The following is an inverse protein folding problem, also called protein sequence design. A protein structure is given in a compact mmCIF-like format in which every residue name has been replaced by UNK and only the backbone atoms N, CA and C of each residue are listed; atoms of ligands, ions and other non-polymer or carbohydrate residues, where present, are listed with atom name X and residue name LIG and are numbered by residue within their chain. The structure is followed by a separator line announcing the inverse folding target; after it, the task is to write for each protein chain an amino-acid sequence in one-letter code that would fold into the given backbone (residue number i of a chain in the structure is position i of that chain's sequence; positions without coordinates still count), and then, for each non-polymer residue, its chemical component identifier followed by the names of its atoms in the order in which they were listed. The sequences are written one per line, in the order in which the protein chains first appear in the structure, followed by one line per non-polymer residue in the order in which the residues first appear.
data_IF_844188334780
#
_entry.id   IF_844188334780
#
_cell.length_a   1.000
_cell.length_b   1.000
_cell.length_c   1.000
_cell.angle_alpha   90.00
_cell.angle_beta   90.00
_cell.angle_gamma   90.00
#
_symmetry.space_group_name_H-M   'P 1'
#
loop_
_entity.id
_entity.type
_entity.pdbx_description
1 polymer ?
#
# COMPACT_ATOMS: atom_id res chain seq x y z
N UNK A 1 12.86 -8.77 5.13
CA UNK A 1 11.72 -9.37 4.63
C UNK A 1 10.57 -8.24 4.86
N UNK A 2 10.55 -7.54 5.34
CA UNK A 2 8.70 -6.62 5.32
C UNK A 2 8.38 -5.79 4.25
N UNK A 3 10.19 -5.09 3.21
CA UNK A 3 9.82 -4.63 1.99
C UNK A 3 9.19 -4.84 0.93
N UNK A 4 9.40 -6.66 1.00
CA UNK A 4 9.09 -7.73 -0.17
C UNK A 4 7.83 -8.41 -0.09
N UNK A 5 7.34 -7.87 1.54
CA UNK A 5 5.45 -8.15 1.53
C UNK A 5 4.89 -6.89 1.15
N UNK A 6 5.34 -5.72 1.35
CA UNK A 6 5.16 -4.23 0.75
C UNK A 6 4.86 -4.41 -0.80
N UNK A 7 5.74 -4.69 -1.77
CA UNK A 7 6.61 -4.46 -2.88
C UNK A 7 5.13 -5.66 -3.35
N UNK A 8 5.06 -6.74 -2.77
CA UNK A 8 3.98 -7.53 -3.02
C UNK A 8 2.12 -7.47 -3.24
N UNK A 9 1.96 -6.36 -1.94
CA UNK A 9 0.78 -6.11 -1.71
C UNK A 9 0.33 -4.64 -2.94
N UNK A 10 1.23 -3.99 -3.18
CA UNK A 10 1.77 -2.75 -4.04
C UNK A 10 1.57 -3.51 -5.33
N UNK A 11 2.32 -4.73 -5.95
CA UNK A 11 2.11 -5.02 -7.07
C UNK A 11 0.15 -5.62 -7.33
N UNK A 12 0.02 -6.12 -6.46
CA UNK A 12 -1.59 -6.64 -6.59
C UNK A 12 -2.48 -5.45 -6.19
N UNK A 13 -2.31 -4.33 -5.63
CA UNK A 13 -3.42 -2.94 -5.84
C UNK A 13 -3.30 -2.41 -7.24
N UNK A 14 -2.01 -2.53 -7.74
CA UNK A 14 -1.84 -2.09 -9.63
C UNK A 14 -2.71 -3.00 -10.42
N UNK A 15 -2.21 -4.49 -9.99
CA UNK A 15 -2.84 -5.67 -11.15
C UNK A 15 -4.19 -6.29 -10.51
N UNK A 16 -4.85 -6.09 -9.43
CA UNK A 16 -5.54 -6.54 -9.30
C UNK A 16 -6.45 -5.40 -8.21
N UNK A 17 -7.37 -5.27 -8.97
CA UNK A 17 -9.27 -4.05 -8.55
C UNK A 17 -9.46 -4.65 -7.53
N UNK A 18 -9.76 -5.55 -6.95
CA UNK A 18 -10.66 -6.20 -5.82
C UNK A 18 -9.70 -5.52 -4.64
N UNK A 19 -8.01 -5.85 -4.57
CA UNK A 19 -7.23 -5.15 -3.49
C UNK A 19 -7.50 -4.11 -2.94
N UNK A 20 -7.95 -3.10 -4.28
CA UNK A 20 -7.99 -1.86 -3.93
C UNK A 20 -9.35 -0.92 -3.17
N UNK A 21 -10.36 -2.33 -2.83
CA UNK A 21 -11.32 -2.24 -1.72
C UNK A 21 -11.14 -2.51 -0.72
N UNK A 22 -10.19 -3.82 -0.28
CA UNK A 22 -9.27 -4.02 0.36
C UNK A 22 -9.51 -3.34 1.73
N UNK A 23 -10.00 -3.63 2.52
CA UNK A 23 -9.80 -3.19 4.15
C UNK A 23 -8.38 -2.86 4.50
N UNK A 24 -7.57 -1.40 5.11
CA UNK A 24 -6.00 -2.00 5.32
C UNK A 24 -5.92 -2.72 6.69
N UNK A 25 -7.01 -3.13 7.45
CA UNK A 25 -6.99 -4.68 8.09
C UNK A 25 -6.28 -5.53 7.53
N UNK A 26 -7.37 -6.09 6.99
CA UNK A 26 -7.04 -7.00 5.42
C UNK A 26 -5.52 -7.22 4.69
N UNK A 27 -5.21 -6.01 4.68
CA UNK A 27 -3.85 -5.74 3.84
C UNK A 27 -2.77 -6.22 4.52
N UNK A 28 -3.13 -5.78 6.00
CA UNK A 28 -2.01 -5.72 6.92
C UNK A 28 -1.92 -7.34 7.02
N UNK A 29 -3.03 -8.08 7.21
CA UNK A 29 -3.08 -9.60 7.64
C UNK A 29 -2.35 -10.46 6.59
N UNK A 30 -2.94 -9.98 5.23
CA UNK A 30 -2.25 -10.99 4.22
C UNK A 30 -0.73 -10.58 4.55
N UNK A 31 0.00 -9.59 4.38
CA UNK A 31 1.09 -9.24 4.73
C UNK A 31 1.74 -9.69 5.91
N UNK A 32 1.14 -10.30 6.75
CA UNK A 32 1.37 -10.61 8.35
C UNK A 32 1.97 -10.00 9.34
N UNK A 33 1.34 -8.89 9.20
CA UNK A 33 2.08 -7.62 10.37
C UNK A 33 0.72 -7.73 11.18
N UNK A 34 1.14 -8.21 12.54
CA UNK A 34 0.40 -8.06 13.62
C UNK A 34 -0.40 -6.81 14.00
N UNK A 35 -0.34 -5.70 12.94
CA UNK A 35 -0.51 -4.46 13.65
C UNK A 35 -1.26 -3.43 12.31
N UNK A 36 -2.23 -3.03 12.00
CA UNK A 36 -2.48 -2.09 11.12
C UNK A 36 -1.29 -0.83 10.74
N UNK A 37 -1.16 -0.51 12.10
CA UNK A 37 -0.07 0.78 12.07
C UNK A 37 1.14 0.59 11.90
N UNK A 38 1.25 -0.92 12.08
CA UNK A 38 2.72 -1.31 11.64
C UNK A 38 2.87 -1.71 10.12
N UNK A 39 1.95 -1.94 9.59
CA UNK A 39 1.73 -1.94 7.93
C UNK A 39 1.41 -0.50 7.48
N UNK A 40 0.88 0.41 8.08
CA UNK A 40 0.70 1.84 7.22
C UNK A 40 2.64 2.25 7.19
N UNK A 41 3.05 2.35 8.20
CA UNK A 41 4.26 2.84 8.89
C UNK A 41 5.55 1.96 7.59
N UNK A 42 5.15 1.16 7.39
CA UNK A 42 5.99 0.44 6.22
C UNK A 42 6.00 0.72 5.11
N UNK A 43 4.75 0.70 4.94
CA UNK A 43 3.41 0.86 3.76
C UNK A 43 4.00 2.32 3.32
N UNK A 44 3.85 3.18 3.84
CA UNK A 44 4.32 4.52 3.52
C UNK A 44 6.00 4.51 3.25
N UNK A 45 6.53 4.18 4.06
CA UNK A 45 8.23 4.33 3.95
C UNK A 45 8.43 3.52 2.17
N UNK A 46 8.38 2.36 2.41
CA UNK A 46 8.67 1.67 0.90
C UNK A 46 7.64 2.71 -0.40
N UNK A 47 6.55 2.76 0.06
CA UNK A 47 6.16 3.71 -0.94
C UNK A 47 6.50 5.34 -0.87
N UNK A 48 7.29 5.78 -0.15
CA UNK A 48 7.58 7.26 -0.36
C UNK A 48 9.37 6.90 -0.79
N UNK A 49 9.96 6.22 -0.87
CA UNK A 49 11.15 5.53 -1.64
C UNK A 49 10.73 5.47 -2.63
N UNK A 50 9.35 4.72 -3.08
CA UNK A 50 9.15 4.13 -4.55
C UNK A 50 8.59 5.47 -5.19
N UNK A 51 7.83 6.61 -4.74
CA UNK A 51 7.16 7.58 -5.05
C UNK A 51 8.30 8.30 -5.74
N UNK A 52 9.57 8.58 -5.22
CA UNK A 52 10.34 9.21 -5.35
C UNK A 52 11.15 9.10 -6.79
N UNK A 53 10.73 7.51 -7.38
CA UNK A 53 11.75 7.03 -8.46
C UNK A 53 10.63 6.78 -9.04
N UNK A 54 9.01 6.75 -9.21
CA UNK A 54 8.18 6.71 -10.30
C UNK A 54 7.01 7.23 -10.03
N UNK A 55 7.25 8.44 -9.94
CA UNK A 55 6.60 9.96 -9.53
C UNK A 55 5.38 10.05 -10.87
N UNK A 56 5.57 9.64 -12.00
CA UNK A 56 4.74 10.21 -13.30
C UNK A 56 3.64 9.19 -13.35
N UNK A 57 3.96 7.88 -13.11
CA UNK A 57 2.72 6.90 -13.48
C UNK A 57 2.04 6.51 -12.03
N UNK A 58 2.76 6.60 -11.46
CA UNK A 58 2.04 6.20 -9.84
C UNK A 58 1.09 7.03 -9.75
N UNK A 59 1.66 8.30 -9.58
CA UNK A 59 0.31 9.86 -9.04
C UNK A 59 -0.91 9.50 -9.94
N UNK A 60 -0.65 9.16 -10.98
CA UNK A 60 -2.15 9.09 -12.15
C UNK A 60 -3.07 8.11 -11.70
N UNK A 61 -2.84 6.67 -10.99
CA UNK A 61 -3.06 5.58 -10.22
C UNK A 61 -3.92 5.70 -9.05
N UNK A 62 -2.52 6.26 -8.22
CA UNK A 62 -3.55 6.26 -6.53
C UNK A 62 -4.12 7.38 -6.02
N UNK A 63 -4.44 8.46 -7.15
CA UNK A 63 -5.34 9.24 -7.09
C UNK A 63 -6.95 8.67 -7.40
N UNK A 64 -7.36 7.89 -7.78
CA UNK A 64 -8.50 7.35 -8.03
C UNK A 64 -8.10 5.57 -6.73
N UNK A 65 -7.38 5.30 -6.14
CA UNK A 65 -7.72 4.70 -5.08
C UNK A 65 -7.67 5.25 -4.00
N UNK A 66 -8.77 5.50 -3.49
CA UNK A 66 -9.65 6.04 -1.88
C UNK A 66 -8.99 5.05 -1.08
N UNK A 67 -8.15 5.10 -0.89
CA UNK A 67 -7.32 4.28 0.70
C UNK A 67 -8.05 5.07 1.33
N UNK A 68 -8.72 4.75 2.88
CA UNK A 68 -8.91 5.61 4.07
C UNK A 68 -7.72 5.66 4.90
N UNK A 69 -6.55 6.59 4.42
CA UNK A 69 -5.51 7.36 4.94
C UNK A 69 -6.48 8.66 6.20
N UNK A 70 -6.76 7.39 7.06
CA UNK A 70 -7.82 8.89 7.83
C UNK A 70 -6.53 9.38 8.69
N UNK A 71 -6.49 10.85 7.67
CA UNK A 71 -6.45 11.39 8.81
C UNK A 71 -6.43 12.27 10.34
N UNK A 72 -5.82 11.75 11.10
CA UNK A 72 -6.39 12.19 12.44
C UNK A 72 -5.39 13.47 12.49
#
# INVERSE_FOLDING_TARGET
MNRLRINYIVDKLINDEKYRQYKISILADECGFSSHSKFAAVFKAVTDYSRQLISNTWMLKISQIRMPFSRK
#
